data_IF_625802419470
#
_entry.id   IF_625802419470
#
_cell.length_a   1.000
_cell.length_b   1.000
_cell.length_c   1.000
_cell.angle_alpha   90.00
_cell.angle_beta   90.00
_cell.angle_gamma   90.00
#
_symmetry.space_group_name_H-M   'P 1'
#
loop_
_entity.id
_entity.type
_entity.pdbx_description
1 polymer ?
#
# COMPACT_ATOMS: atom_id res chain seq x y z
N UNK A 1 16.42 -19.02 -26.41
CA UNK A 1 14.50 -18.89 -26.02
C UNK A 1 14.44 -18.30 -27.65
N UNK A 2 13.54 -19.02 -28.40
CA UNK A 2 13.24 -18.78 -29.82
C UNK A 2 11.85 -17.75 -29.85
N UNK A 3 12.19 -16.78 -30.61
CA UNK A 3 11.15 -16.22 -30.52
C UNK A 3 10.42 -16.02 -31.88
N UNK A 4 8.64 -16.13 -31.86
CA UNK A 4 8.39 -16.87 -32.68
C UNK A 4 7.60 -16.01 -33.64
N UNK A 5 6.92 -15.90 -34.81
CA UNK A 5 5.65 -15.23 -35.04
C UNK A 5 4.40 -14.70 -34.67
N UNK A 6 4.27 -15.32 -34.26
CA UNK A 6 3.13 -15.36 -32.72
C UNK A 6 3.71 -14.59 -31.53
N UNK A 7 4.55 -14.56 -31.36
CA UNK A 7 4.95 -13.35 -30.16
C UNK A 7 5.25 -12.30 -30.74
N UNK A 8 5.52 -12.28 -32.21
CA UNK A 8 5.89 -11.25 -32.67
C UNK A 8 4.33 -10.11 -32.91
N UNK A 9 3.74 -10.74 -33.38
CA UNK A 9 2.14 -10.45 -33.65
C UNK A 9 1.41 -10.00 -32.51
N UNK A 10 1.38 -11.27 -31.56
CA UNK A 10 0.90 -10.33 -30.43
C UNK A 10 1.63 -9.30 -29.70
N UNK A 11 2.70 -8.72 -29.11
CA UNK A 11 3.66 -7.72 -29.32
C UNK A 11 3.20 -6.57 -30.25
N UNK A 12 2.96 -6.80 -31.57
CA UNK A 12 2.45 -5.71 -32.05
C UNK A 12 0.67 -5.27 -32.04
N UNK A 13 -0.15 -6.34 -31.43
CA UNK A 13 -1.31 -6.09 -31.34
C UNK A 13 -1.34 -5.47 -30.12
N UNK A 14 -0.71 -5.30 -28.77
CA UNK A 14 -0.14 -4.68 -27.61
C UNK A 14 0.25 -3.35 -27.32
N UNK A 15 0.98 -3.40 -28.26
CA UNK A 15 1.63 -2.18 -28.28
C UNK A 15 0.86 -1.15 -29.47
N UNK A 16 0.19 -1.81 -30.84
CA UNK A 16 -0.78 -1.07 -31.29
C UNK A 16 -1.99 -0.62 -30.09
N UNK A 17 -2.63 -0.64 -29.15
CA UNK A 17 -3.53 -1.00 -28.24
C UNK A 17 -3.11 0.28 -27.35
N UNK A 18 -1.77 0.29 -26.85
CA UNK A 18 -1.19 1.18 -25.86
C UNK A 18 -1.09 2.16 -26.88
N UNK A 19 -0.15 2.15 -27.70
CA UNK A 19 -0.03 3.30 -28.82
C UNK A 19 -1.25 4.20 -28.94
N UNK A 20 -2.72 3.35 -29.19
CA UNK A 20 -3.66 4.29 -29.61
C UNK A 20 -4.44 5.11 -28.55
N UNK A 21 -3.99 4.81 -27.05
CA UNK A 21 -4.36 5.85 -25.97
C UNK A 21 -3.21 6.57 -25.69
N UNK A 22 -2.25 6.84 -26.52
CA UNK A 22 -1.10 7.52 -25.89
C UNK A 22 -0.63 8.41 -27.34
N UNK A 23 -1.18 8.62 -28.48
CA UNK A 23 -0.95 8.39 -29.89
C UNK A 23 -0.86 10.30 -29.68
N UNK A 24 -1.62 10.54 -29.05
CA UNK A 24 -1.63 12.58 -29.40
C UNK A 24 -0.43 13.30 -28.80
N UNK A 25 -0.19 12.40 -27.43
CA UNK A 25 0.83 12.84 -26.61
C UNK A 25 2.13 12.63 -27.25
N UNK A 26 2.71 11.57 -27.86
CA UNK A 26 4.07 10.46 -28.45
C UNK A 26 4.00 11.63 -30.13
N UNK A 27 2.63 11.76 -31.17
CA UNK A 27 3.15 12.35 -31.93
C UNK A 27 3.26 13.93 -31.33
N UNK A 28 2.98 14.45 -30.65
CA UNK A 28 3.39 15.85 -30.22
C UNK A 28 5.02 15.99 -29.99
N UNK A 29 5.26 14.77 -29.52
CA UNK A 29 6.97 14.32 -29.17
C UNK A 29 7.76 14.32 -30.45
N UNK A 30 6.94 14.22 -31.62
CA UNK A 30 7.36 13.95 -32.97
C UNK A 30 7.75 11.78 -33.12
N UNK A 31 7.21 11.33 -32.28
CA UNK A 31 7.60 10.17 -31.96
C UNK A 31 6.55 9.24 -32.95
N UNK A 32 6.70 8.49 -33.92
CA UNK A 32 5.78 7.45 -34.94
C UNK A 32 5.40 6.03 -34.56
N UNK A 33 4.28 5.79 -34.88
CA UNK A 33 3.92 4.47 -34.41
C UNK A 33 5.28 3.53 -34.44
N UNK A 34 5.54 3.38 -35.42
CA UNK A 34 6.54 2.68 -35.46
C UNK A 34 8.04 2.50 -34.74
N UNK A 35 8.46 3.75 -34.80
CA UNK A 35 9.45 3.57 -33.47
C UNK A 35 8.76 3.52 -32.35
N UNK A 36 7.65 3.74 -32.06
CA UNK A 36 6.89 3.08 -30.78
C UNK A 36 6.96 1.60 -30.43
N UNK A 37 6.60 1.19 -31.68
CA UNK A 37 6.38 -0.50 -31.41
C UNK A 37 7.93 -1.17 -31.43
N UNK A 38 8.73 -0.56 -32.07
CA UNK A 38 10.48 -1.27 -31.86
C UNK A 38 11.12 -0.62 -31.07
N UNK A 39 10.82 -0.10 -30.33
CA UNK A 39 11.69 0.73 -29.44
C UNK A 39 10.75 0.54 -27.97
N UNK A 40 9.94 0.03 -27.77
CA UNK A 40 9.30 -0.37 -26.35
C UNK A 40 8.15 -1.17 -26.63
N UNK A 41 7.03 -1.81 -27.63
CA UNK A 41 6.57 -2.78 -27.58
C UNK A 41 7.28 -4.19 -28.08
N UNK A 42 7.75 -4.04 -28.82
CA UNK A 42 8.54 -5.32 -28.99
C UNK A 42 10.23 -5.46 -28.14
N UNK A 43 10.49 -4.32 -27.92
CA UNK A 43 11.63 -4.49 -26.89
C UNK A 43 11.10 -5.31 -25.83
N UNK A 44 10.16 -4.36 -24.75
CA UNK A 44 9.24 -5.11 -23.40
C UNK A 44 9.14 -6.70 -23.70
N UNK A 45 8.04 -6.97 -24.68
CA UNK A 45 7.68 -9.04 -24.93
C UNK A 45 9.29 -9.21 -25.23
N UNK A 46 9.92 -8.78 -25.75
CA UNK A 46 11.22 -9.81 -25.64
C UNK A 46 11.81 -10.02 -24.15
N UNK A 47 11.89 -8.43 -23.50
CA UNK A 47 12.41 -8.84 -22.23
C UNK A 47 11.51 -9.87 -21.16
N UNK A 48 10.16 -9.58 -21.26
CA UNK A 48 9.27 -10.47 -20.87
C UNK A 48 9.61 -11.55 -21.15
N UNK A 49 9.24 -12.59 -22.00
CA UNK A 49 9.68 -13.61 -22.45
C UNK A 49 11.16 -14.48 -22.03
N UNK A 50 12.07 -12.85 -22.23
CA UNK A 50 13.53 -13.65 -21.52
C UNK A 50 13.89 -14.21 -20.08
N UNK A 51 12.74 -13.04 -19.66
CA UNK A 51 12.64 -13.28 -17.54
C UNK A 51 11.89 -13.89 -17.33
N UNK A 52 10.44 -14.25 -18.14
CA UNK A 52 9.66 -15.75 -18.05
C UNK A 52 10.33 -16.49 -18.30
N UNK A 53 11.40 -16.95 -19.00
CA UNK A 53 12.05 -18.07 -19.51
C UNK A 53 13.17 -18.62 -18.92
N UNK A 54 13.73 -17.92 -17.67
CA UNK A 54 14.64 -17.81 -16.53
C UNK A 54 13.94 -17.96 -15.34
N UNK A 55 13.11 -17.27 -15.06
CA UNK A 55 12.33 -16.81 -13.69
C UNK A 55 10.92 -17.34 -13.46
N UNK A 56 10.22 -17.66 -15.21
CA UNK A 56 8.46 -18.08 -14.57
C UNK A 56 8.77 -19.31 -14.22
N UNK A 57 7.41 -19.76 -13.98
CA UNK A 57 7.03 -20.73 -13.72
C UNK A 57 8.09 -22.53 -14.00
N UNK A 58 8.10 -22.14 -15.16
CA UNK A 58 8.84 -23.55 -16.02
C UNK A 58 10.14 -22.73 -16.33
N UNK A 59 11.03 -21.92 -16.00
CA UNK A 59 12.13 -21.03 -16.21
C UNK A 59 13.39 -22.08 -15.33
N UNK A 60 14.33 -21.56 -16.30
CA UNK A 60 15.55 -22.50 -15.61
C UNK A 60 16.25 -22.00 -14.27
N UNK A 61 15.64 -20.79 -13.81
CA UNK A 61 15.72 -20.59 -12.10
C UNK A 61 14.62 -20.13 -11.56
N UNK A 62 13.52 -20.58 -11.78
CA UNK A 62 12.22 -20.38 -11.12
C UNK A 62 12.41 -19.99 -9.74
N UNK A 63 11.48 -19.44 -9.58
CA UNK A 63 11.53 -19.35 -7.91
C UNK A 63 9.81 -20.14 -7.43
N UNK A 64 10.38 -20.52 -6.64
CA UNK A 64 9.37 -21.57 -5.67
C UNK A 64 8.08 -20.53 -5.26
N UNK A 65 7.02 -20.95 -5.48
CA UNK A 65 6.02 -20.23 -4.18
C UNK A 65 6.70 -20.07 -3.16
N UNK A 66 7.06 -21.29 -2.27
CA UNK A 66 7.78 -20.94 -0.62
C UNK A 66 8.82 -19.61 -0.90
N UNK A 67 9.62 -19.75 -2.02
CA UNK A 67 10.83 -18.31 -1.83
C UNK A 67 10.10 -17.70 -2.01
N UNK A 68 8.65 -17.21 -2.56
CA UNK A 68 7.98 -16.15 -3.19
C UNK A 68 7.08 -15.52 -1.84
N UNK A 69 6.74 -16.62 -1.27
CA UNK A 69 6.19 -16.75 0.03
C UNK A 69 7.21 -16.13 1.21
N UNK A 70 8.23 -16.17 1.50
CA UNK A 70 9.52 -16.23 2.36
C UNK A 70 9.59 -14.64 2.18
N UNK A 71 9.71 -14.10 0.59
CA UNK A 71 10.12 -12.96 0.11
C UNK A 71 9.29 -11.86 0.78
N UNK A 72 8.29 -11.98 0.49
CA UNK A 72 6.84 -11.32 1.11
C UNK A 72 6.60 -11.23 2.68
N UNK A 73 6.63 -12.14 3.01
CA UNK A 73 6.91 -12.04 4.63
C UNK A 73 7.72 -11.54 5.23
N UNK A 74 8.88 -11.13 4.23
CA UNK A 74 10.34 -10.77 4.70
C UNK A 74 10.22 -9.31 4.58
N UNK A 75 9.77 -8.96 2.95
CA UNK A 75 9.76 -7.78 2.87
C UNK A 75 8.71 -6.40 2.91
N UNK A 76 7.12 -7.16 2.68
CA UNK A 76 6.50 -6.36 2.95
C UNK A 76 5.64 -6.41 4.75
N UNK A 77 5.01 -5.68 4.77
CA UNK A 77 4.19 -5.43 6.22
C UNK A 77 3.36 -4.40 5.82
N UNK A 78 1.97 -4.84 6.61
CA UNK A 78 0.34 -3.99 6.52
C UNK A 78 0.45 -2.67 7.93
N UNK A 79 0.17 -1.63 7.40
CA UNK A 79 -0.15 -0.89 8.22
C UNK A 79 -1.14 -0.21 8.32
N UNK A 80 -2.01 -0.02 9.34
CA UNK A 80 -3.21 0.93 9.08
C UNK A 80 -3.20 1.89 10.48
N UNK A 81 -3.50 3.65 9.98
CA UNK A 81 -3.54 3.91 10.87
C UNK A 81 -4.75 5.11 10.70
N UNK A 82 -5.09 5.83 11.91
CA UNK A 82 -5.83 6.92 11.74
C UNK A 82 -5.44 7.72 13.26
N UNK A 83 -6.09 9.13 13.32
CA UNK A 83 -5.39 10.05 14.08
C UNK A 83 -6.77 11.03 14.34
N UNK A 84 -6.75 11.27 15.95
CA UNK A 84 -7.22 12.68 15.81
C UNK A 84 -6.52 13.71 16.28
N UNK A 85 -6.83 14.94 16.05
CA UNK A 85 -6.11 16.12 16.59
C UNK A 85 -6.10 16.55 17.57
N UNK A 86 -4.96 17.32 18.57
CA UNK A 86 -5.13 17.68 20.07
C UNK A 86 -5.38 19.05 19.96
N UNK A 87 -5.91 19.68 18.60
CA UNK A 87 -5.93 20.98 18.42
C UNK A 87 -7.45 21.29 17.94
N UNK A 88 -7.66 22.96 18.45
CA UNK A 88 -9.06 23.31 18.02
C UNK A 88 -8.55 24.48 17.20
N UNK A 89 -9.36 24.83 16.03
CA UNK A 89 -9.32 25.82 15.39
C UNK A 89 -10.57 27.37 15.43
N UNK A 90 -10.29 27.68 15.90
CA UNK A 90 -11.47 29.23 16.05
C UNK A 90 -12.03 29.85 15.15
N UNK A 91 -13.15 30.24 14.79
CA UNK A 91 -14.05 31.05 13.86
C UNK A 91 -12.49 32.51 13.55
N UNK A 92 -11.99 32.65 14.32
CA UNK A 92 -10.49 33.77 13.85
C UNK A 92 -9.67 32.80 12.91
N UNK A 93 -9.27 31.63 13.05
CA UNK A 93 -8.47 31.57 12.25
C UNK A 93 -7.22 30.87 13.22
N UNK A 94 -7.41 31.10 14.98
CA UNK A 94 -6.46 31.05 15.34
C UNK A 94 -6.83 29.16 16.17
N UNK A 95 -5.22 28.79 16.44
CA UNK A 95 -5.72 27.30 16.70
C UNK A 95 -4.87 27.21 18.07
N UNK A 96 -5.43 26.49 19.40
CA UNK A 96 -5.28 26.62 20.38
C UNK A 96 -5.77 24.93 20.70
N UNK A 97 -4.71 24.86 22.31
CA UNK A 97 -4.62 22.75 22.16
C UNK A 97 -6.02 22.89 22.88
N UNK A 98 -6.70 21.72 22.89
CA UNK A 98 -7.60 20.99 23.57
C UNK A 98 -7.23 20.90 24.94
N UNK A 99 -7.84 21.21 26.07
CA UNK A 99 -7.71 20.76 27.67
C UNK A 99 -7.38 19.74 27.73
N UNK A 100 -6.57 19.54 29.20
CA UNK A 100 -5.79 18.27 29.70
C UNK A 100 -7.17 17.00 29.88
N UNK A 101 -7.97 17.50 30.32
CA UNK A 101 -9.52 16.49 30.65
C UNK A 101 -9.91 16.11 28.84
N UNK A 102 -10.01 16.76 27.84
CA UNK A 102 -10.45 16.21 26.05
C UNK A 102 -9.22 15.51 26.02
N UNK A 103 -7.97 15.76 26.28
CA UNK A 103 -7.23 14.79 25.79
C UNK A 103 -7.04 13.96 26.37
N UNK A 104 -7.04 13.41 27.59
CA UNK A 104 -7.18 12.28 28.06
C UNK A 104 -8.25 11.39 27.99
N UNK A 105 -9.33 11.97 27.78
CA UNK A 105 -10.56 11.28 27.11
C UNK A 105 -10.62 10.44 25.53
N UNK A 106 -9.29 11.37 24.48
CA UNK A 106 -9.11 11.16 23.29
C UNK A 106 -7.88 10.00 23.97
N UNK A 107 -6.87 9.77 24.54
CA UNK A 107 -6.15 8.81 25.26
C UNK A 107 -7.13 7.77 25.25
N UNK A 108 -7.71 7.67 26.45
CA UNK A 108 -8.42 6.50 26.59
C UNK A 108 -9.57 6.08 25.71
N UNK A 109 -9.83 6.77 24.47
CA UNK A 109 -10.25 6.08 23.56
C UNK A 109 -9.64 5.26 22.52
N UNK A 110 -8.84 5.93 22.50
CA UNK A 110 -7.94 5.61 21.27
C UNK A 110 -7.47 4.16 21.90
N UNK A 111 -6.67 4.64 23.23
CA UNK A 111 -6.19 2.87 24.05
C UNK A 111 -7.51 1.94 23.75
N UNK A 112 -8.54 2.15 24.20
CA UNK A 112 -9.57 1.31 23.65
C UNK A 112 -9.17 0.52 22.63
N UNK A 113 -9.74 1.54 21.54
CA UNK A 113 -9.70 0.72 20.23
C UNK A 113 -8.46 0.06 19.60
N UNK A 114 -7.29 0.75 20.46
CA UNK A 114 -5.89 -0.69 20.29
C UNK A 114 -6.03 -1.79 20.87
N UNK A 115 -6.73 -1.66 22.15
CA UNK A 115 -6.81 -3.08 22.64
C UNK A 115 -7.58 -4.02 22.21
N UNK A 116 -9.18 -3.62 21.76
CA UNK A 116 -10.09 -4.62 21.05
C UNK A 116 -9.76 -5.40 20.25
N UNK A 117 -8.41 -4.06 19.07
CA UNK A 117 -7.78 -5.14 17.57
C UNK A 117 -6.84 -5.78 18.41
N UNK A 118 -5.76 -5.30 19.27
CA UNK A 118 -4.72 -6.28 20.00
C UNK A 118 -5.37 -7.85 19.92
N UNK A 119 -6.21 -7.23 20.93
CA UNK A 119 -7.42 -8.98 21.64
C UNK A 119 -8.03 -9.77 20.59
N UNK A 120 -8.38 -9.04 19.41
CA UNK A 120 -8.72 -9.63 18.25
C UNK A 120 -10.56 -9.31 18.51
N UNK A 121 -11.01 -8.74 18.84
CA UNK A 121 -12.16 -8.69 19.89
C UNK A 121 -12.74 -7.74 18.40
N UNK A 122 -12.01 -6.83 17.63
CA UNK A 122 -12.33 -6.42 16.45
C UNK A 122 -11.43 -6.12 14.98
N UNK A 123 -11.86 -5.80 14.02
CA UNK A 123 -10.76 -5.25 13.00
C UNK A 123 -10.15 -4.03 12.79
N UNK A 124 -9.39 -3.46 12.68
CA UNK A 124 -8.86 -2.47 12.71
C UNK A 124 -9.86 -1.13 11.61
N UNK A 125 -10.72 -2.12 10.78
CA UNK A 125 -12.05 -1.28 9.94
C UNK A 125 -13.33 -1.02 10.92
N UNK A 126 -13.80 -2.07 11.35
CA UNK A 126 -14.80 -1.87 12.36
C UNK A 126 -14.22 -0.77 13.49
N UNK A 127 -13.21 -0.68 14.39
CA UNK A 127 -12.82 0.02 14.87
C UNK A 127 -12.33 1.68 14.31
N UNK A 128 -12.02 1.65 12.68
CA UNK A 128 -12.39 2.85 11.93
C UNK A 128 -13.79 3.09 12.33
N UNK A 129 -14.76 2.59 11.85
CA UNK A 129 -16.07 3.07 11.15
C UNK A 129 -16.70 3.34 12.93
N UNK A 130 -16.51 2.42 13.82
CA UNK A 130 -17.20 3.25 15.17
C UNK A 130 -16.37 4.42 15.28
N UNK A 131 -15.39 4.77 15.21
CA UNK A 131 -14.92 6.31 15.28
C UNK A 131 -15.44 7.18 13.87
N UNK A 132 -15.67 7.13 12.88
CA UNK A 132 -16.02 7.77 11.99
C UNK A 132 -17.07 8.07 12.82
N UNK A 133 -18.17 7.14 13.04
CA UNK A 133 -19.26 7.72 13.14
C UNK A 133 -19.35 8.31 14.88
N UNK A 134 -18.71 8.29 15.60
CA UNK A 134 -18.50 8.50 16.76
C UNK A 134 -17.90 10.47 16.67
N UNK A 135 -17.29 10.89 15.37
CA UNK A 135 -16.81 11.80 15.08
C UNK A 135 -17.60 12.61 14.07
N UNK A 136 -18.71 11.75 13.65
CA UNK A 136 -19.52 12.18 12.38
C UNK A 136 -19.07 12.71 11.08
N UNK A 137 -18.17 11.44 10.75
CA UNK A 137 -17.13 11.56 9.46
C UNK A 137 -18.15 11.30 8.23
N UNK A 138 -17.90 11.71 7.14
CA UNK A 138 -18.31 11.53 6.07
C UNK A 138 -17.58 10.07 5.36
N UNK A 139 -16.51 10.22 5.87
CA UNK A 139 -15.86 9.04 5.05
C UNK A 139 -14.55 8.25 6.17
N UNK A 140 -14.46 6.78 5.82
CA UNK A 140 -13.40 6.22 6.73
C UNK A 140 -12.23 7.03 6.86
N UNK A 141 -11.99 7.48 8.28
CA UNK A 141 -10.70 8.07 8.27
C UNK A 141 -9.27 7.09 8.16
N UNK A 142 -9.45 5.36 8.21
CA UNK A 142 -8.25 4.51 8.21
C UNK A 142 -7.23 4.59 7.17
N UNK A 143 -6.38 4.85 7.27
CA UNK A 143 -5.56 5.17 5.96
C UNK A 143 -4.38 3.78 6.04
N UNK A 144 -3.42 3.87 5.26
CA UNK A 144 -2.16 2.96 4.93
C UNK A 144 -2.41 1.55 4.09
N UNK A 145 -1.71 0.48 3.96
CA UNK A 145 -1.71 -0.51 3.23
C UNK A 145 -0.84 -1.18 3.31
N UNK A 146 -0.73 -2.29 2.92
CA UNK A 146 0.36 -3.58 2.47
C UNK A 146 1.40 -2.73 1.38
N UNK A 147 2.77 -3.00 2.27
CA UNK A 147 3.31 -2.23 0.83
C UNK A 147 4.73 -3.07 1.36
N UNK A 148 6.18 -2.25 0.44
CA UNK A 148 7.06 -2.40 0.72
C UNK A 148 7.50 -1.93 1.93
N UNK A 149 8.27 -2.82 3.36
CA UNK A 149 8.54 -2.25 4.52
C UNK A 149 9.63 -0.93 4.30
N UNK A 150 10.30 -1.16 3.46
CA UNK A 150 10.88 0.04 3.08
C UNK A 150 10.46 1.70 2.91
N UNK A 151 9.28 1.14 1.80
CA UNK A 151 8.49 2.49 1.52
C UNK A 151 7.41 2.76 3.12
N UNK A 152 7.52 2.23 3.91
CA UNK A 152 6.32 3.04 4.79
C UNK A 152 7.19 4.29 5.26
N UNK A 153 6.49 5.39 5.66
CA UNK A 153 6.83 6.63 5.60
C UNK A 153 6.07 6.94 7.18
N UNK A 154 6.72 7.26 8.38
CA UNK A 154 6.16 7.38 9.38
C UNK A 154 6.62 8.47 10.17
N UNK A 155 5.81 9.54 10.87
CA UNK A 155 6.57 10.16 11.70
C UNK A 155 7.80 9.21 12.66
N UNK A 156 9.05 9.83 13.36
CA UNK A 156 9.72 9.27 14.38
C UNK A 156 8.85 8.51 15.27
N UNK A 157 7.89 8.87 16.26
CA UNK A 157 7.51 8.58 16.98
C UNK A 157 6.42 7.50 16.48
N UNK A 158 5.90 7.42 15.71
CA UNK A 158 5.04 6.46 14.66
C UNK A 158 5.91 5.02 14.25
N UNK A 159 6.69 5.76 13.74
CA UNK A 159 8.13 4.72 13.14
C UNK A 159 8.97 3.45 14.26
N UNK A 160 8.85 4.58 15.49
CA UNK A 160 9.24 3.30 16.37
C UNK A 160 8.92 2.85 16.81
N UNK A 161 7.47 3.11 16.97
CA UNK A 161 6.42 2.42 17.47
C UNK A 161 6.19 1.25 16.98
N UNK A 162 5.94 1.76 15.63
CA UNK A 162 5.61 0.26 14.25
C UNK A 162 6.67 -0.81 14.84
N UNK A 163 8.06 -0.80 14.58
CA UNK A 163 9.31 -1.07 14.45
C UNK A 163 9.17 -2.50 15.80
N UNK A 164 8.84 -1.65 17.00
CA UNK A 164 8.66 -2.26 17.97
C UNK A 164 7.30 -3.38 18.07
N UNK A 165 6.39 -3.17 17.19
CA UNK A 165 5.12 -3.79 17.34
C UNK A 165 5.33 -4.91 16.64
N UNK A 166 4.66 -6.50 17.51
CA UNK A 166 4.22 -7.65 16.63
C UNK A 166 2.63 -7.23 15.71
N UNK A 167 2.75 -8.46 14.54
CA UNK A 167 1.99 -8.62 13.79
C UNK A 167 0.86 -8.73 14.44
N UNK A 168 -0.32 -8.12 14.15
CA UNK A 168 -1.79 -8.20 14.91
C UNK A 168 -1.96 -7.15 15.88
N UNK A 169 -0.45 -6.56 16.44
CA UNK A 169 -0.94 -5.70 17.46
C UNK A 169 -1.13 -4.07 16.88
N UNK A 170 -2.52 -3.55 17.70
CA UNK A 170 -2.49 -2.06 17.71
C UNK A 170 -1.67 -1.29 18.97
N UNK A 171 -1.37 -0.13 18.76
CA UNK A 171 -1.57 1.04 19.78
C UNK A 171 -1.93 2.29 19.58
N UNK A 172 -1.69 2.68 20.64
CA UNK A 172 -2.32 4.04 20.63
C UNK A 172 -1.44 5.06 21.23
N UNK A 173 -0.65 6.12 20.32
CA UNK A 173 0.84 6.71 20.23
C UNK A 173 0.36 8.26 20.12
N UNK A 174 0.78 9.07 21.47
CA UNK A 174 1.22 10.73 21.10
C UNK A 174 1.59 10.44 19.85
N UNK A 175 2.00 11.81 19.19
CA UNK A 175 2.92 12.29 18.23
C UNK A 175 2.64 13.86 17.85
N UNK A 176 3.40 14.25 18.39
CA UNK A 176 3.13 16.08 18.22
C UNK A 176 1.98 16.27 18.88
N UNK A 177 1.28 17.12 17.54
CA UNK A 177 -0.32 17.50 17.99
C UNK A 177 -1.32 16.95 17.78
N UNK A 178 -0.94 15.50 17.53
CA UNK A 178 -2.32 14.14 17.91
C UNK A 178 -2.14 12.91 18.22
N UNK A 179 -2.91 12.11 18.02
CA UNK A 179 -3.27 10.95 18.75
C UNK A 179 -3.69 10.16 17.99
N UNK A 180 -2.65 8.93 17.51
CA UNK A 180 -2.93 7.68 16.60
C UNK A 180 -3.06 6.77 17.26
N UNK A 181 -4.23 5.97 16.24
CA UNK A 181 -4.17 4.79 16.21
C UNK A 181 -2.99 4.24 15.30
N UNK A 182 -2.80 3.26 15.26
CA UNK A 182 -1.35 2.38 14.85
C UNK A 182 -1.53 0.96 15.09
N UNK A 183 -1.68 0.14 13.55
CA UNK A 183 -2.03 -1.39 13.86
C UNK A 183 -1.17 -1.86 13.09
N UNK A 184 0.04 -2.65 13.17
CA UNK A 184 0.89 -3.32 12.03
C UNK A 184 0.08 -5.11 12.36
N UNK A 185 -0.57 -4.98 10.74
CA UNK A 185 -1.51 -6.46 10.03
C UNK A 185 -0.42 -7.47 10.29
N UNK A 186 -0.85 -8.09 9.84
CA UNK A 186 -0.59 -10.07 9.77
C UNK A 186 -0.43 -10.20 8.69
N UNK A 187 0.85 -10.09 8.02
CA UNK A 187 0.94 -10.01 6.27
C UNK A 187 0.90 -11.59 5.98
N UNK A 188 1.22 -12.25 7.05
CA UNK A 188 0.41 -13.98 6.25
C UNK A 188 -0.96 -13.95 5.75
N UNK A 189 -1.73 -12.95 6.01
CA UNK A 189 -3.05 -12.81 6.01
C UNK A 189 -3.35 -12.55 4.41
N UNK A 190 -2.08 -12.22 3.57
CA UNK A 190 -2.12 -11.13 2.35
C UNK A 190 -1.23 -12.15 1.24
N UNK A 191 -1.03 -13.67 1.63
CA UNK A 191 -0.66 -14.69 0.72
C UNK A 191 -1.62 -14.56 -0.98
N UNK A 192 -2.82 -14.55 -0.37
CA UNK A 192 -3.57 -14.80 -1.52
C UNK A 192 -3.69 -14.09 -2.37
N UNK A 193 -3.27 -12.66 -2.34
CA UNK A 193 -2.91 -11.68 -3.33
C UNK A 193 -1.51 -11.71 -3.90
N UNK A 194 -0.84 -12.48 -3.83
CA UNK A 194 0.75 -13.00 -4.75
C UNK A 194 -0.21 -13.68 -5.86
N UNK A 195 -1.41 -14.39 -5.60
CA UNK A 195 -1.50 -15.20 -6.43
C UNK A 195 -2.53 -15.09 -7.78
N UNK A 196 -2.98 -13.60 -7.47
CA UNK A 196 -3.80 -13.02 -9.00
C UNK A 196 -3.20 -11.94 -9.84
N UNK A 197 -2.45 -12.07 -9.94
CA UNK A 197 -1.58 -11.29 -10.79
C UNK A 197 -0.45 -12.20 -11.82
N UNK A 198 -1.15 -13.18 -12.60
CA UNK A 198 -0.23 -14.33 -13.51
C UNK A 198 -0.75 -13.89 -14.66
#
# INVERSE_FOLDING_TARGET
>A
IEWTDEDQKEAEETGTAAWAQQKSVLEGFGISKDSFLKAYSLYNAKYLKIFESIYGENGTEAVSDQELENFFKDSYSEYRYFSKSLTTTGEDGTTANLSDDEIAEIEEQFKEYAQQVSDGDKTPDEVASDYQTAEGLESSPLNGSVTLTENIVLSSDLQTAFDEMKEGEARAIKSGTSYYFLYKGKIGNHLDELSTES
#
